data_IF_483279246432
#
_entry.id   IF_483279246432
#
_cell.length_a   1.000
_cell.length_b   1.000
_cell.length_c   1.000
_cell.angle_alpha   90.00
_cell.angle_beta   90.00
_cell.angle_gamma   90.00
#
_symmetry.space_group_name_H-M   'P 1'
#
loop_
_entity.id
_entity.type
_entity.pdbx_description
1 polymer ?
#
# COMPACT_ATOMS: atom_id res chain seq x y z
N UNK A 1 20.09 -27.54 -9.30
CA UNK A 1 19.25 -26.77 -8.61
C UNK A 1 18.41 -27.64 -8.04
N UNK A 2 17.76 -27.92 -7.06
CA UNK A 2 16.19 -28.35 -7.17
C UNK A 2 15.08 -27.30 -7.33
N UNK A 3 14.08 -28.22 -7.56
CA UNK A 3 12.92 -26.86 -8.08
C UNK A 3 11.87 -27.61 -7.42
N UNK A 4 11.36 -26.35 -6.71
CA UNK A 4 9.77 -26.36 -6.07
C UNK A 4 9.08 -25.96 -7.11
N UNK A 5 7.55 -26.93 -6.83
CA UNK A 5 6.75 -26.85 -7.36
C UNK A 5 5.93 -26.98 -6.74
N UNK A 6 4.77 -25.74 -6.81
CA UNK A 6 3.24 -25.66 -6.38
C UNK A 6 2.21 -26.28 -7.85
N UNK A 7 1.41 -26.97 -6.73
CA UNK A 7 0.70 -27.99 -7.69
C UNK A 7 -1.03 -27.71 -7.21
N UNK A 8 -1.89 -27.47 -8.05
CA UNK A 8 -3.11 -27.07 -7.64
C UNK A 8 -3.99 -28.10 -8.41
N UNK A 9 -5.43 -28.41 -7.64
CA UNK A 9 -6.49 -28.95 -8.55
C UNK A 9 -7.27 -27.90 -9.42
N UNK A 10 -6.73 -28.50 -11.17
CA UNK A 10 -7.08 -27.61 -12.39
C UNK A 10 -8.83 -27.05 -11.96
N UNK A 11 -9.69 -27.68 -11.60
CA UNK A 11 -10.86 -26.43 -11.29
C UNK A 11 -10.84 -26.14 -9.46
N UNK A 12 -10.31 -25.73 -9.22
CA UNK A 12 -9.54 -25.12 -7.68
C UNK A 12 -9.22 -23.77 -7.69
N UNK A 13 -9.22 -22.77 -6.87
CA UNK A 13 -8.44 -21.38 -6.69
C UNK A 13 -7.45 -21.94 -5.43
N UNK A 14 -6.71 -22.79 -5.85
CA UNK A 14 -5.93 -23.10 -4.70
C UNK A 14 -4.92 -22.01 -4.33
N UNK A 15 -4.94 -21.33 -3.60
CA UNK A 15 -3.67 -20.44 -2.82
C UNK A 15 -3.08 -20.76 -1.45
N UNK A 16 -1.38 -19.97 -1.54
CA UNK A 16 -0.86 -20.26 -0.17
C UNK A 16 -0.54 -18.54 0.12
N UNK A 17 -0.43 -18.30 1.39
CA UNK A 17 0.82 -17.58 1.56
C UNK A 17 1.65 -17.26 2.17
N UNK A 18 2.81 -17.07 1.79
CA UNK A 18 3.94 -17.34 2.58
C UNK A 18 4.72 -15.86 3.11
N UNK A 19 5.20 -15.67 4.60
CA UNK A 19 5.36 -14.42 5.06
C UNK A 19 7.07 -14.45 4.37
N UNK A 20 7.48 -14.96 4.54
CA UNK A 20 9.21 -14.41 3.84
C UNK A 20 9.53 -15.62 3.00
N UNK A 21 9.91 -15.10 1.71
CA UNK A 21 10.52 -16.38 0.73
C UNK A 21 11.34 -15.87 0.54
N UNK A 22 12.55 -17.27 0.89
CA UNK A 22 14.40 -16.82 0.66
C UNK A 22 14.82 -18.05 -0.63
N UNK A 23 15.51 -17.18 -1.51
CA UNK A 23 16.06 -17.67 -2.76
C UNK A 23 17.21 -17.82 -2.67
N UNK A 24 18.02 -19.17 -1.85
CA UNK A 24 19.46 -18.84 -1.42
C UNK A 24 20.24 -19.16 -2.90
N UNK A 25 21.09 -18.51 -2.51
CA UNK A 25 22.45 -18.31 -3.75
C UNK A 25 21.52 -17.50 -4.49
N UNK A 26 20.89 -17.02 -4.92
CA UNK A 26 19.37 -16.69 -5.89
C UNK A 26 20.34 -14.72 -6.06
N UNK A 27 20.57 -14.09 -6.90
CA UNK A 27 20.37 -12.60 -7.10
C UNK A 27 19.15 -12.38 -8.01
N UNK A 28 19.29 -10.89 -8.11
CA UNK A 28 18.46 -9.86 -8.83
C UNK A 28 18.28 -10.68 -10.58
N UNK A 29 19.81 -11.22 -10.38
CA UNK A 29 20.32 -11.43 -12.16
C UNK A 29 19.54 -12.45 -12.81
N UNK A 30 19.41 -13.62 -11.51
CA UNK A 30 18.77 -14.75 -11.92
C UNK A 30 16.88 -14.78 -11.99
N UNK A 31 16.34 -13.77 -11.93
CA UNK A 31 15.57 -13.30 -12.64
C UNK A 31 15.42 -13.18 -13.91
N UNK A 32 14.73 -13.68 -14.76
CA UNK A 32 14.24 -13.93 -15.93
C UNK A 32 13.14 -14.13 -16.35
N UNK A 33 13.02 -13.54 -17.74
CA UNK A 33 11.30 -13.67 -18.11
C UNK A 33 10.26 -14.31 -17.41
N UNK A 34 9.90 -13.74 -16.39
CA UNK A 34 9.19 -13.78 -15.24
C UNK A 34 8.90 -15.00 -14.67
N UNK A 35 10.27 -15.42 -15.01
CA UNK A 35 10.43 -17.02 -14.45
C UNK A 35 11.54 -16.93 -13.19
N UNK A 36 11.77 -18.09 -12.30
CA UNK A 36 12.90 -18.58 -11.55
C UNK A 36 13.49 -19.84 -11.71
N UNK A 37 14.70 -20.25 -11.89
CA UNK A 37 14.79 -21.77 -12.30
C UNK A 37 14.34 -22.76 -11.09
N UNK A 38 14.43 -21.86 -10.16
CA UNK A 38 14.12 -23.33 -8.77
C UNK A 38 12.56 -23.21 -8.51
N UNK A 39 12.36 -22.69 -9.07
CA UNK A 39 10.78 -22.10 -8.40
C UNK A 39 9.56 -22.28 -9.73
N UNK A 40 8.59 -23.04 -9.75
CA UNK A 40 7.30 -23.60 -10.66
C UNK A 40 6.08 -22.81 -9.78
N UNK A 41 5.05 -22.29 -10.51
CA UNK A 41 3.67 -22.42 -10.23
C UNK A 41 3.36 -22.57 -11.11
N UNK A 42 2.18 -23.79 -11.15
CA UNK A 42 1.55 -24.49 -11.89
C UNK A 42 -0.29 -23.79 -11.94
N UNK A 43 -0.36 -23.67 -13.43
CA UNK A 43 -1.87 -23.41 -13.45
C UNK A 43 -3.02 -23.93 -12.44
N UNK A 44 -3.81 -23.33 -11.63
CA UNK A 44 -4.77 -23.46 -10.82
C UNK A 44 -4.19 -23.00 -9.03
N UNK A 45 -2.96 -22.28 -8.96
CA UNK A 45 -2.61 -22.10 -8.02
C UNK A 45 -1.75 -20.59 -7.79
N UNK A 46 -2.16 -19.75 -6.78
CA UNK A 46 -1.65 -18.38 -6.54
C UNK A 46 -0.72 -18.79 -5.44
N UNK A 47 0.69 -18.41 -5.56
CA UNK A 47 1.45 -17.76 -4.11
C UNK A 47 1.64 -16.36 -3.71
N UNK A 48 0.50 -15.80 -2.72
CA UNK A 48 1.58 -14.75 -2.09
C UNK A 48 2.32 -14.38 -1.14
N UNK A 49 3.10 -13.89 -1.36
CA UNK A 49 4.76 -13.67 -0.64
C UNK A 49 4.25 -12.08 0.34
N UNK A 50 4.55 -11.96 1.56
CA UNK A 50 4.89 -10.92 1.81
C UNK A 50 6.29 -10.03 2.28
N UNK A 51 7.66 -10.80 1.84
CA UNK A 51 9.13 -10.29 1.53
C UNK A 51 9.65 -11.21 0.80
N UNK A 52 10.69 -10.68 0.43
CA UNK A 52 11.87 -11.90 -0.41
C UNK A 52 13.35 -11.33 -0.18
N UNK A 53 14.24 -12.34 0.09
CA UNK A 53 15.51 -11.81 -0.32
C UNK A 53 15.68 -11.34 -1.59
N UNK A 54 15.39 -11.36 -2.79
CA UNK A 54 15.27 -10.76 -3.86
C UNK A 54 14.24 -9.69 -4.21
N UNK A 55 14.77 -8.26 -5.23
CA UNK A 55 13.61 -7.60 -5.64
C UNK A 55 11.75 -8.27 -5.29
N UNK A 56 10.84 -7.75 -4.56
CA UNK A 56 9.90 -8.11 -4.30
C UNK A 56 8.86 -7.91 -5.57
N UNK A 57 8.97 -6.43 -5.87
CA UNK A 57 8.52 -6.01 -7.01
C UNK A 57 8.70 -6.69 -8.18
N UNK A 58 10.09 -7.15 -8.54
CA UNK A 58 10.29 -8.44 -9.78
C UNK A 58 9.54 -9.88 -9.70
N UNK A 59 9.37 -9.61 -8.84
CA UNK A 59 8.86 -11.17 -8.35
C UNK A 59 6.85 -11.07 -8.36
N UNK A 60 6.61 -10.15 -8.67
CA UNK A 60 5.27 -10.00 -8.04
C UNK A 60 4.84 -9.79 -9.98
N UNK A 61 3.54 -10.78 -9.92
CA UNK A 61 3.54 -10.79 -11.74
C UNK A 61 4.14 -12.24 -12.23
N UNK A 62 4.70 -12.61 -11.52
CA UNK A 62 6.09 -13.64 -12.22
C UNK A 62 4.84 -14.96 -12.31
N UNK A 63 4.95 -15.75 -13.16
CA UNK A 63 4.06 -16.91 -13.76
C UNK A 63 2.58 -16.45 -14.22
N UNK A 64 2.71 -15.83 -14.74
CA UNK A 64 1.54 -15.10 -15.64
C UNK A 64 0.47 -14.91 -14.02
N UNK A 65 0.67 -14.14 -13.59
CA UNK A 65 0.27 -13.19 -12.58
C UNK A 65 -0.14 -14.41 -11.23
N UNK A 66 0.56 -15.50 -10.73
CA UNK A 66 0.57 -16.32 -9.74
C UNK A 66 1.28 -16.47 -9.01
N UNK A 67 2.38 -15.58 -8.92
CA UNK A 67 3.44 -15.39 -7.85
C UNK A 67 2.83 -13.64 -7.70
N UNK A 68 2.76 -13.38 -6.27
CA UNK A 68 1.78 -12.31 -6.04
C UNK A 68 2.22 -11.74 -4.28
N UNK A 69 2.77 -10.11 -4.79
CA UNK A 69 3.64 -9.92 -3.48
C UNK A 69 1.94 -9.48 -2.89
N UNK A 70 2.35 -9.63 -1.89
CA UNK A 70 0.95 -8.46 -0.38
C UNK A 70 2.40 -7.60 0.01
N UNK A 71 2.25 -6.33 -0.38
CA UNK A 71 3.15 -4.98 -0.12
C UNK A 71 2.68 -4.49 1.03
N UNK A 72 1.23 -4.46 1.40
CA UNK A 72 0.41 -3.75 2.53
C UNK A 72 0.92 -4.25 3.66
N UNK A 73 0.95 -5.88 3.93
CA UNK A 73 0.55 -6.60 4.72
C UNK A 73 2.21 -6.64 5.69
N UNK A 74 2.37 -6.12 6.74
CA UNK A 74 3.65 -6.56 7.07
C UNK A 74 4.15 -7.32 7.61
N UNK A 75 3.31 -8.35 7.98
CA UNK A 75 3.33 -9.99 8.10
C UNK A 75 4.12 -9.83 9.74
N UNK A 76 4.81 -11.35 9.84
CA UNK A 76 5.13 -11.77 11.08
C UNK A 76 6.79 -12.03 11.53
N UNK A 77 7.73 -12.69 10.20
CA UNK A 77 8.73 -12.59 9.69
C UNK A 77 9.24 -11.59 8.82
N UNK A 78 8.39 -10.85 8.10
CA UNK A 78 8.42 -9.75 7.23
C UNK A 78 8.13 -8.13 7.58
N UNK A 79 7.92 -8.09 8.65
CA UNK A 79 7.45 -6.54 9.21
C UNK A 79 9.20 -5.93 9.91
N UNK A 80 8.58 -4.84 9.70
CA UNK A 80 9.72 -3.87 10.13
C UNK A 80 9.06 -2.57 10.81
N UNK A 81 9.50 -2.04 12.18
CA UNK A 81 9.07 -0.73 12.35
C UNK A 81 9.14 0.45 11.44
N UNK A 82 8.39 1.75 11.42
CA UNK A 82 8.98 2.86 11.13
C UNK A 82 8.38 3.47 12.20
N UNK A 83 9.73 4.64 12.52
CA UNK A 83 8.91 5.60 13.62
C UNK A 83 8.15 6.89 12.45
N UNK A 84 7.09 7.13 12.96
CA UNK A 84 6.34 8.51 12.51
C UNK A 84 6.19 9.61 13.44
N UNK A 85 7.52 10.72 12.61
CA UNK A 85 7.73 11.67 13.92
C UNK A 85 6.73 12.61 14.07
N UNK A 86 5.36 12.83 13.48
CA UNK A 86 4.51 14.17 13.33
C UNK A 86 3.32 13.43 14.26
N UNK A 87 3.09 11.99 14.31
CA UNK A 87 2.03 11.43 15.76
C UNK A 87 3.16 10.58 16.41
N UNK A 88 4.36 11.23 16.48
CA UNK A 88 4.92 10.39 18.00
C UNK A 88 4.45 8.55 18.31
N UNK A 89 4.56 7.71 17.07
CA UNK A 89 4.09 6.46 16.82
C UNK A 89 5.45 5.76 15.61
N UNK A 90 5.44 4.66 16.67
CA UNK A 90 5.81 3.21 15.56
C UNK A 90 4.82 2.71 15.08
N UNK A 91 4.89 2.20 13.75
CA UNK A 91 4.02 1.63 13.13
C UNK A 91 5.16 0.22 12.63
N UNK A 92 4.00 -0.86 12.51
CA UNK A 92 4.91 -1.83 11.42
C UNK A 92 4.32 -1.91 9.89
N UNK A 93 5.71 -2.19 9.10
CA UNK A 93 5.04 -2.29 7.92
C UNK A 93 5.79 -3.37 7.29
N UNK A 94 5.42 -3.99 6.23
CA UNK A 94 6.18 -5.08 5.09
C UNK A 94 8.08 -4.27 4.67
N UNK A 95 8.84 -5.29 4.93
CA UNK A 95 10.16 -5.37 4.93
C UNK A 95 10.69 -4.69 3.90
N UNK A 96 10.27 -5.36 2.48
CA UNK A 96 10.48 -5.52 1.55
C UNK A 96 9.62 -3.87 0.71
N UNK A 97 8.58 -3.61 1.14
CA UNK A 97 7.87 -2.73 0.97
C UNK A 97 8.57 -0.95 1.51
N UNK A 98 9.08 -1.20 2.44
CA UNK A 98 10.04 -0.15 3.17
C UNK A 98 11.03 0.18 2.44
N UNK A 99 12.05 -1.31 1.95
CA UNK A 99 13.06 -1.59 1.23
C UNK A 99 13.34 -1.02 -0.23
N UNK A 100 12.19 -1.03 -0.45
CA UNK A 100 11.61 -0.40 -1.93
C UNK A 100 12.15 0.43 -2.82
N UNK A 101 12.63 -0.09 -3.80
CA UNK A 101 13.36 1.61 -4.85
C UNK A 101 12.35 1.93 -5.87
N UNK A 102 11.09 1.11 -6.00
CA UNK A 102 10.42 1.58 -6.86
C UNK A 102 8.88 2.42 -6.20
N UNK A 103 9.21 1.93 -5.32
CA UNK A 103 7.55 3.23 -4.68
C UNK A 103 8.15 4.27 -3.89
N UNK A 104 7.24 5.23 -3.70
CA UNK A 104 7.49 6.19 -3.29
C UNK A 104 6.46 6.79 -3.04
N UNK A 105 5.91 6.25 -1.42
CA UNK A 105 4.62 6.25 -0.72
C UNK A 105 4.27 7.64 -1.03
N UNK A 106 5.02 8.68 0.40
CA UNK A 106 4.59 9.56 0.24
C UNK A 106 4.29 10.70 -0.51
N UNK A 107 5.04 10.11 -1.71
CA UNK A 107 5.31 11.01 -2.93
C UNK A 107 5.92 12.47 -2.47
N UNK A 108 7.23 12.09 -2.50
CA UNK A 108 8.22 13.35 -1.94
C UNK A 108 9.42 13.26 -3.13
N UNK A 109 9.51 12.30 -3.95
CA UNK A 109 10.42 12.35 -4.79
C UNK A 109 11.93 11.45 -4.66
N UNK A 110 11.29 10.36 -3.05
CA UNK A 110 12.59 10.22 -2.47
C UNK A 110 11.84 8.31 -2.72
N UNK A 111 12.10 7.20 -3.29
CA UNK A 111 12.00 6.28 -3.08
C UNK A 111 11.79 5.69 -1.74
N UNK A 112 11.49 4.52 -1.39
CA UNK A 112 11.34 4.05 0.25
C UNK A 112 12.40 3.66 0.69
N UNK A 113 13.41 2.89 -0.26
CA UNK A 113 14.62 2.32 0.35
C UNK A 113 16.14 3.43 0.31
N UNK A 114 15.43 4.25 0.33
CA UNK A 114 16.20 5.99 0.35
C UNK A 114 15.47 6.93 1.21
N UNK A 115 14.60 6.84 1.75
CA UNK A 115 13.46 7.96 2.30
C UNK A 115 13.73 7.77 3.66
N UNK A 116 13.90 8.71 4.69
CA UNK A 116 14.14 8.56 6.07
C UNK A 116 12.74 8.72 6.55
N UNK A 117 11.66 9.05 6.02
CA UNK A 117 9.69 9.49 6.32
C UNK A 117 8.68 8.74 4.77
N UNK A 118 9.45 7.25 4.93
CA UNK A 118 9.12 6.71 3.44
C UNK A 118 7.01 6.41 3.61
N UNK A 119 6.85 7.11 4.12
CA UNK A 119 5.12 6.79 4.83
C UNK A 119 4.65 8.33 5.27
N UNK A 120 5.34 8.93 5.10
CA UNK A 120 4.90 10.59 5.56
C UNK A 120 5.38 10.82 7.29
N UNK A 121 5.79 11.94 7.37
CA UNK A 121 6.30 12.94 8.42
C UNK A 121 5.02 12.67 9.66
N UNK A 122 3.90 11.91 9.13
CA UNK A 122 2.60 12.04 10.01
C UNK A 122 1.84 13.36 9.84
N UNK A 123 1.84 14.17 8.85
CA UNK A 123 1.30 14.63 8.54
C UNK A 123 0.34 14.43 7.22
N UNK A 124 -1.25 14.17 7.07
CA UNK A 124 -1.57 13.13 6.59
C UNK A 124 -1.85 14.71 5.15
N UNK A 125 -1.52 13.95 3.89
CA UNK A 125 -1.40 14.37 2.36
C UNK A 125 -2.67 13.61 1.87
N UNK A 126 -3.18 14.80 0.92
CA UNK A 126 -4.10 14.29 0.03
C UNK A 126 -3.36 14.02 -1.49
N UNK A 127 -3.77 12.33 -1.70
CA UNK A 127 -2.78 11.74 -2.71
C UNK A 127 -3.27 12.41 -3.80
N UNK A 128 -4.84 12.19 -4.00
CA UNK A 128 -5.65 12.21 -4.90
C UNK A 128 -6.55 13.30 -4.83
N UNK A 129 -7.30 14.16 -5.44
CA UNK A 129 -8.92 14.51 -5.47
C UNK A 129 -9.71 14.07 -7.22
N UNK A 130 -10.12 14.00 -7.41
CA UNK A 130 -11.05 13.35 -8.67
C UNK A 130 -12.38 14.03 -8.86
N UNK A 131 -12.83 14.16 -9.71
CA UNK A 131 -14.37 14.43 -10.04
C UNK A 131 -14.51 13.75 -10.57
N UNK A 132 -16.06 12.55 -10.77
CA UNK A 132 -16.58 11.97 -11.89
C UNK A 132 -17.30 12.44 -12.07
N UNK A 133 -17.99 12.17 -13.16
CA UNK A 133 -19.07 12.52 -14.40
C UNK A 133 -20.54 12.74 -13.85
N UNK A 134 -20.78 11.78 -12.72
CA UNK A 134 -22.02 11.78 -11.93
C UNK A 134 -21.64 13.14 -10.04
N UNK A 135 -20.95 14.41 -10.86
CA UNK A 135 -20.36 14.87 -10.02
C UNK A 135 -19.92 14.16 -8.31
N UNK A 136 -19.09 13.55 -8.11
CA UNK A 136 -18.46 12.50 -7.23
C UNK A 136 -17.28 12.55 -7.08
N UNK A 137 -16.92 13.38 -5.93
CA UNK A 137 -15.25 13.70 -6.04
C UNK A 137 -15.26 12.63 -4.97
N UNK A 138 -13.95 12.25 -5.34
CA UNK A 138 -12.61 11.14 -5.12
C UNK A 138 -11.97 11.98 -4.23
N UNK A 139 -11.74 11.78 -2.63
CA UNK A 139 -10.44 12.24 -2.12
C UNK A 139 -9.76 10.56 -1.58
N UNK A 140 -8.55 10.96 -1.67
CA UNK A 140 -7.65 9.10 -1.43
C UNK A 140 -6.24 10.67 -0.51
N UNK A 141 -5.99 9.66 0.35
CA UNK A 141 -4.79 10.20 1.43
C UNK A 141 -4.19 8.58 1.40
N UNK A 142 -2.99 8.99 2.00
CA UNK A 142 -2.19 7.50 2.75
C UNK A 142 -2.49 7.72 4.28
N UNK A 143 -3.83 6.38 4.70
CA UNK A 143 -3.50 5.77 5.70
C UNK A 143 -2.94 5.36 6.83
N UNK A 144 -2.43 5.48 7.60
CA UNK A 144 -1.19 4.85 8.77
C UNK A 144 -2.42 4.02 10.07
N UNK A 145 -1.90 2.84 10.07
CA UNK A 145 -2.53 1.73 10.81
C UNK A 145 -3.10 2.45 11.99
N UNK A 146 -4.16 2.04 12.28
CA UNK A 146 -4.71 2.07 13.79
C UNK A 146 -4.45 3.67 14.29
N UNK A 147 -5.25 4.84 13.11
CA UNK A 147 -4.88 6.33 12.99
C UNK A 147 -6.60 6.97 12.76
N UNK A 148 -6.79 7.90 13.38
CA UNK A 148 -8.36 8.52 13.23
C UNK A 148 -8.42 9.61 12.64
N UNK A 149 -8.84 10.02 11.38
CA UNK A 149 -8.65 10.88 10.15
C UNK A 149 -9.86 11.91 10.97
N UNK A 150 -9.66 13.35 10.77
CA UNK A 150 -10.84 14.34 9.92
C UNK A 150 -10.76 14.58 9.07
N UNK A 151 -12.08 14.49 8.09
CA UNK A 151 -11.90 15.56 6.67
C UNK A 151 -12.75 16.47 7.16
N UNK A 152 -12.44 17.82 6.25
CA UNK A 152 -12.94 18.92 6.85
C UNK A 152 -13.01 19.66 5.54
N UNK A 153 -13.63 20.18 5.70
CA UNK A 153 -13.84 21.14 4.19
C UNK A 153 -14.04 22.83 4.53
N UNK A 154 -14.42 23.55 3.59
CA UNK A 154 -14.84 25.02 3.51
C UNK A 154 -15.46 24.99 1.89
N UNK A 155 -16.52 26.35 2.23
CA UNK A 155 -17.47 26.17 0.85
C UNK A 155 -16.72 26.90 -0.10
N UNK A 156 -15.66 28.08 0.55
CA UNK A 156 -15.17 29.16 0.36
C UNK A 156 -13.57 29.59 0.80
N UNK A 157 -12.63 29.92 -0.14
CA UNK A 157 -11.01 30.09 0.48
C UNK A 157 -11.50 31.45 2.07
N UNK A 158 -12.44 31.67 2.00
CA UNK A 158 -12.76 32.93 2.46
C UNK A 158 -13.22 32.66 3.99
N UNK A 159 -13.91 31.61 3.98
CA UNK A 159 -14.80 30.86 5.28
C UNK A 159 -13.89 30.56 6.23
N UNK A 160 -13.75 31.49 7.66
CA UNK A 160 -13.29 31.51 8.57
C UNK A 160 -12.96 30.25 9.49
N UNK A 161 -13.94 29.42 9.24
CA UNK A 161 -14.53 27.95 10.21
C UNK A 161 -14.07 27.03 9.02
N UNK A 162 -13.55 25.93 9.51
CA UNK A 162 -13.27 24.30 9.01
C UNK A 162 -14.48 23.64 8.98
N UNK A 163 -15.76 22.97 8.33
CA UNK A 163 -17.06 22.15 8.91
C UNK A 163 -16.33 20.73 8.80
N UNK A 164 -16.67 20.23 9.57
CA UNK A 164 -16.31 18.50 9.51
C UNK A 164 -17.18 17.99 8.43
N UNK A 165 -16.17 17.00 7.38
CA UNK A 165 -17.41 16.47 6.69
C UNK A 165 -17.34 14.92 7.62
N UNK A 166 -16.59 14.00 7.87
CA UNK A 166 -16.51 12.78 8.65
C UNK A 166 -15.75 12.76 8.93
N UNK A 167 -15.48 11.76 10.00
CA UNK A 167 -14.17 11.12 10.37
C UNK A 167 -13.59 9.52 9.93
N UNK A 168 -13.07 9.08 9.90
CA UNK A 168 -12.06 7.78 9.53
C UNK A 168 -11.06 7.49 10.63
N UNK A 169 -11.48 5.59 10.77
CA UNK A 169 -10.58 5.34 11.70
C UNK A 169 -9.97 4.24 10.88
N UNK A 170 -8.93 3.83 10.65
CA UNK A 170 -8.37 2.86 9.77
C UNK A 170 -7.71 1.73 11.02
N UNK A 171 -8.82 0.94 10.93
CA UNK A 171 -8.89 -0.38 12.08
C UNK A 171 -7.60 -1.18 11.76
N UNK A 172 -7.19 -1.03 10.18
CA UNK A 172 -6.61 -2.08 9.88
C UNK A 172 -5.24 -1.77 10.48
N UNK A 173 -4.35 -3.43 10.52
CA UNK A 173 -2.91 -3.08 10.98
C UNK A 173 -2.04 -2.48 9.98
N UNK A 174 -2.26 -1.83 8.48
CA UNK A 174 -1.73 -1.91 7.25
C UNK A 174 -1.39 -0.18 6.88
N UNK A 175 -0.55 0.18 6.16
CA UNK A 175 -0.46 1.11 5.44
C UNK A 175 -1.05 0.78 4.71
N UNK A 176 -2.37 1.86 3.72
CA UNK A 176 -2.99 1.83 2.28
C UNK A 176 -3.73 3.30 2.15
N UNK A 177 -4.05 3.20 1.14
CA UNK A 177 -4.63 4.44 0.42
C UNK A 177 -6.21 4.17 1.30
N UNK A 178 -6.85 5.09 1.82
CA UNK A 178 -7.77 5.36 2.15
C UNK A 178 -8.51 6.31 0.88
N UNK A 179 -9.97 6.19 0.99
CA UNK A 179 -10.98 6.46 -0.60
C UNK A 179 -12.29 7.22 0.60
N UNK A 180 -12.38 8.57 0.52
CA UNK A 180 -13.26 9.17 0.59
C UNK A 180 -14.20 9.73 -0.88
N UNK A 181 -15.64 9.15 -0.80
CA UNK A 181 -16.27 9.89 -1.68
C UNK A 181 -17.53 10.78 -1.37
N UNK A 182 -17.70 11.63 -1.88
CA UNK A 182 -18.61 12.74 -1.74
C UNK A 182 -19.62 12.87 -3.07
N UNK A 183 -20.59 13.36 -2.91
CA UNK A 183 -21.73 13.70 -4.32
C UNK A 183 -21.44 15.08 -4.08
N UNK A 184 -21.13 16.01 -4.73
CA UNK A 184 -21.35 17.30 -5.00
C UNK A 184 -22.76 17.94 -4.96
N UNK A 185 -23.90 18.89 -4.64
CA UNK A 185 -24.18 19.00 -4.66
C UNK A 185 -24.78 20.23 -5.56
N UNK A 186 -26.25 20.38 -6.77
CA UNK A 186 -26.20 21.11 -7.62
C UNK A 186 -25.75 22.46 -7.37
N UNK A 187 -26.08 22.94 -6.09
CA UNK A 187 -25.92 24.35 -5.74
C UNK A 187 -24.68 25.12 -5.80
N UNK A 188 -23.58 24.45 -5.69
CA UNK A 188 -22.19 24.19 -4.74
C UNK A 188 -21.15 24.71 -6.06
N UNK A 189 -20.12 25.07 -6.14
CA UNK A 189 -19.35 25.39 -7.84
C UNK A 189 -17.92 25.32 -6.88
N UNK A 190 -17.52 24.97 -6.48
CA UNK A 190 -16.20 24.29 -5.46
C UNK A 190 -16.41 24.22 -3.84
N UNK A 191 -15.37 23.14 -3.53
CA UNK A 191 -15.40 22.83 -1.60
C UNK A 191 -13.73 22.81 -1.86
N UNK A 192 -13.20 22.79 -0.56
CA UNK A 192 -11.65 22.92 -0.32
C UNK A 192 -11.71 21.91 0.99
N UNK A 193 -10.88 21.31 0.78
CA UNK A 193 -10.72 20.12 1.71
C UNK A 193 -9.77 20.00 2.42
N UNK A 194 -9.22 19.11 3.73
CA UNK A 194 -8.24 19.29 4.20
C UNK A 194 -8.21 17.73 5.21
N UNK A 195 -7.23 16.93 5.36
CA UNK A 195 -6.91 16.07 5.95
C UNK A 195 -6.38 16.29 7.79
N UNK A 196 -6.89 15.83 8.68
CA UNK A 196 -6.13 15.62 10.00
C UNK A 196 -5.97 14.58 10.19
N UNK A 197 -5.41 14.40 11.52
CA UNK A 197 -4.91 13.56 12.39
C UNK A 197 -6.25 14.05 13.87
N UNK A 198 -6.58 13.21 14.56
CA UNK A 198 -7.26 13.06 15.51
C UNK A 198 -6.10 12.06 16.58
N UNK A 199 -6.25 12.49 17.59
CA UNK A 199 -6.01 11.90 18.90
C UNK A 199 -7.04 11.14 19.85
#
# INVERSE_FOLDING_TARGET
>A
MSKFEFLGSEEGNNAMYVDYVEFDQLTKDDIKDGSLAVLDIKPGFTLYFAASNLPAEELDGMYNGRLRWVKEYPGHNSSMPVYISGIDKTIRVNRSFRESIAYDTDDDGIANGYDLSPFGNGVPKISSVSLDVDRKIRIKWTGLPSTLYRLEYKETLSDSNWKILTEYYNDQYIVREITHQEILSNKKISKFYRVLYIE
#
